data_IF_029419008768
#
_entry.id   IF_029419008768
#
_cell.length_a   1.000
_cell.length_b   1.000
_cell.length_c   1.000
_cell.angle_alpha   90.00
_cell.angle_beta   90.00
_cell.angle_gamma   90.00
#
_symmetry.space_group_name_H-M   'P 1'
#
loop_
_entity.id
_entity.type
_entity.pdbx_description
1 polymer ?
#
# COMPACT_ATOMS: atom_id res chain seq x y z
N UNK A 1 -5.84 -28.08 9.54
CA UNK A 1 -4.41 -27.68 10.03
C UNK A 1 -4.22 -27.40 10.82
N UNK A 2 -2.96 -27.37 11.38
CA UNK A 2 -2.57 -27.38 12.56
C UNK A 2 -1.84 -25.70 13.20
N UNK A 3 -2.35 -25.29 13.78
CA UNK A 3 -1.86 -24.04 13.95
C UNK A 3 -0.79 -23.29 14.16
N UNK A 4 0.48 -24.09 14.41
CA UNK A 4 1.57 -23.72 13.79
C UNK A 4 1.95 -23.61 12.42
N UNK A 5 1.54 -24.14 11.47
CA UNK A 5 1.58 -24.45 10.13
C UNK A 5 0.88 -22.81 9.49
N UNK A 6 0.12 -22.77 9.85
CA UNK A 6 -1.28 -21.13 9.59
C UNK A 6 0.35 -20.10 10.40
N UNK A 7 0.11 -20.23 11.43
CA UNK A 7 1.16 -19.30 12.17
C UNK A 7 2.23 -19.09 11.31
N UNK A 8 3.19 -19.89 11.66
CA UNK A 8 4.20 -19.85 10.49
C UNK A 8 3.73 -19.02 9.18
N UNK A 9 2.87 -19.85 7.98
CA UNK A 9 2.95 -19.09 7.29
C UNK A 9 2.60 -17.68 6.87
N UNK A 10 1.67 -16.93 8.04
CA UNK A 10 1.85 -15.80 8.16
C UNK A 10 2.64 -14.97 8.72
N UNK A 11 4.15 -15.33 9.27
CA UNK A 11 4.39 -14.40 9.97
C UNK A 11 6.05 -14.81 9.00
N UNK A 12 6.00 -15.81 7.97
CA UNK A 12 6.90 -15.96 7.15
C UNK A 12 7.41 -14.29 6.28
N UNK A 13 6.03 -14.14 5.69
CA UNK A 13 6.45 -13.16 4.28
C UNK A 13 6.77 -11.60 5.54
N UNK A 14 5.84 -11.26 6.74
CA UNK A 14 6.30 -10.67 7.40
C UNK A 14 8.15 -10.27 8.22
N UNK A 15 8.67 -11.35 8.23
CA UNK A 15 9.83 -11.74 9.11
C UNK A 15 10.82 -11.83 7.55
N UNK A 16 10.43 -11.85 6.34
CA UNK A 16 11.31 -11.87 4.91
C UNK A 16 11.66 -10.68 4.63
N UNK A 17 10.11 -9.19 5.27
CA UNK A 17 10.34 -8.45 4.65
C UNK A 17 11.12 -7.59 5.66
N UNK A 18 11.04 -7.48 6.79
CA UNK A 18 11.80 -7.55 7.77
C UNK A 18 13.54 -7.16 7.99
N UNK A 19 13.86 -8.90 7.65
CA UNK A 19 15.22 -8.63 7.69
C UNK A 19 15.48 -8.44 6.47
N UNK A 20 14.90 -7.72 5.08
CA UNK A 20 15.46 -7.19 3.91
C UNK A 20 14.87 -5.83 3.99
N UNK A 21 14.80 -4.99 5.13
CA UNK A 21 14.52 -4.00 5.66
C UNK A 21 15.57 -3.92 6.29
N UNK A 22 16.24 -4.28 7.46
CA UNK A 22 17.16 -4.04 8.47
C UNK A 22 18.56 -4.76 7.65
N UNK A 23 18.93 -5.42 6.61
CA UNK A 23 19.66 -5.59 4.81
C UNK A 23 19.94 -4.47 4.72
N UNK A 24 19.68 -3.83 4.24
CA UNK A 24 19.21 -2.18 3.34
C UNK A 24 19.90 -1.28 4.18
N UNK A 25 19.71 -1.30 5.70
CA UNK A 25 20.86 -0.61 6.26
C UNK A 25 21.62 -0.85 7.42
N UNK A 26 22.02 -2.34 7.65
CA UNK A 26 22.90 -2.74 8.21
C UNK A 26 23.59 -3.42 7.94
N UNK A 27 24.29 -3.74 6.14
CA UNK A 27 25.08 -4.58 5.70
C UNK A 27 25.50 -3.55 4.53
N UNK A 28 27.15 -3.80 4.13
CA UNK A 28 27.76 -3.33 3.10
C UNK A 28 27.65 -3.75 1.90
N UNK A 29 27.35 -3.26 0.50
CA UNK A 29 26.94 -3.42 -0.41
C UNK A 29 28.20 -5.32 -0.54
N UNK A 30 27.18 -6.23 -1.31
CA UNK A 30 28.03 -7.40 -1.65
C UNK A 30 26.21 -8.63 -1.94
N UNK A 31 26.72 -9.84 -2.85
CA UNK A 31 25.80 -10.87 -2.38
C UNK A 31 24.42 -11.12 -1.41
N UNK A 32 25.16 -11.05 -0.31
CA UNK A 32 24.19 -11.33 1.06
C UNK A 32 22.92 -10.23 0.64
N UNK A 33 23.99 -9.47 0.65
CA UNK A 33 22.90 -7.75 1.02
C UNK A 33 21.53 -8.43 0.01
N UNK A 34 22.23 -8.24 -1.58
CA UNK A 34 21.35 -8.57 -2.52
C UNK A 34 20.06 -9.70 -2.60
N UNK A 35 20.96 -10.94 -1.92
CA UNK A 35 20.24 -11.86 -1.79
C UNK A 35 18.97 -11.63 -0.78
N UNK A 36 19.36 -11.29 0.50
CA UNK A 36 18.44 -10.53 1.73
C UNK A 36 17.56 -9.54 1.17
N UNK A 37 17.97 -8.73 0.33
CA UNK A 37 16.95 -7.30 -0.31
C UNK A 37 16.07 -8.08 -0.90
N UNK A 38 16.33 -9.01 -2.64
CA UNK A 38 15.11 -9.74 -2.87
C UNK A 38 14.28 -10.94 -2.20
N UNK A 39 14.86 -11.63 -1.48
CA UNK A 39 13.95 -12.65 -0.51
C UNK A 39 12.93 -11.38 0.39
N UNK A 40 13.60 -10.31 0.76
CA UNK A 40 12.83 -9.51 1.91
C UNK A 40 11.65 -8.56 0.75
N UNK A 41 11.78 -8.57 -0.70
CA UNK A 41 11.25 -7.43 -1.09
C UNK A 41 9.35 -8.50 -1.29
N UNK A 42 8.84 -7.74 -0.50
CA UNK A 42 7.58 -7.77 -0.73
C UNK A 42 6.50 -9.23 -1.70
N UNK A 43 6.53 -8.23 -2.54
CA UNK A 43 6.17 -9.07 -4.09
C UNK A 43 6.84 -10.68 -3.88
N UNK A 44 8.37 -10.90 -3.57
CA UNK A 44 8.35 -12.10 -3.66
C UNK A 44 8.06 -12.62 -2.41
N UNK A 45 8.41 -12.13 -1.32
CA UNK A 45 8.05 -12.54 -0.14
C UNK A 45 6.99 -13.13 0.44
N UNK A 46 5.57 -12.23 -0.48
CA UNK A 46 3.99 -12.42 -0.15
C UNK A 46 3.95 -13.74 -1.51
N UNK A 47 4.73 -13.79 -2.67
CA UNK A 47 4.20 -14.98 -3.75
C UNK A 47 5.19 -16.11 -3.24
N UNK A 48 5.86 -16.23 -2.37
CA UNK A 48 6.19 -17.54 -1.77
C UNK A 48 5.63 -17.72 -0.86
N UNK A 49 4.70 -17.20 0.00
CA UNK A 49 4.12 -17.46 1.40
C UNK A 49 2.67 -17.69 0.92
N UNK A 50 2.33 -17.41 -0.05
CA UNK A 50 0.97 -17.57 -1.53
C UNK A 50 1.42 -19.11 -2.13
N UNK A 51 2.74 -19.49 -2.79
CA UNK A 51 2.69 -20.63 -3.01
C UNK A 51 2.77 -21.87 -1.87
N UNK A 52 3.38 -21.30 -1.03
CA UNK A 52 3.14 -22.11 0.44
C UNK A 52 2.37 -22.60 1.06
N UNK A 53 1.28 -21.77 1.17
CA UNK A 53 0.21 -21.73 2.01
C UNK A 53 -0.88 -22.79 0.62
N UNK A 54 -0.99 -22.76 -0.58
CA UNK A 54 -1.49 -23.58 -1.37
C UNK A 54 -0.69 -24.89 -1.05
N UNK A 55 0.46 -25.32 -1.33
CA UNK A 55 1.12 -26.29 -0.94
C UNK A 55 0.97 -27.38 0.47
N UNK A 56 0.67 -26.52 1.68
CA UNK A 56 0.85 -26.87 2.85
C UNK A 56 -0.79 -27.06 3.50
N UNK A 57 -1.16 -25.74 3.00
CA UNK A 57 -2.45 -25.72 3.80
C UNK A 57 -3.63 -26.83 2.74
N UNK A 58 -3.21 -26.45 1.25
CA UNK A 58 -3.80 -27.96 0.35
C UNK A 58 -4.11 -29.03 0.70
N UNK A 59 -2.75 -29.28 0.70
CA UNK A 59 -2.70 -30.68 0.94
C UNK A 59 -3.27 -31.18 2.23
N UNK A 60 -3.14 -30.64 3.58
CA UNK A 60 -3.61 -30.67 5.23
C UNK A 60 -5.05 -30.90 4.78
N UNK A 61 -5.45 -30.00 3.77
CA UNK A 61 -7.21 -30.14 4.08
C UNK A 61 -7.56 -30.73 2.89
N UNK A 62 -6.71 -31.65 1.72
CA UNK A 62 -7.40 -32.69 1.14
C UNK A 62 -7.98 -32.25 -0.43
N UNK A 63 -7.27 -30.47 -0.47
CA UNK A 63 -8.35 -29.73 -1.29
C UNK A 63 -7.45 -30.53 -2.44
N UNK A 64 -9.12 -30.15 -3.55
CA UNK A 64 -8.51 -30.47 -5.03
C UNK A 64 -8.09 -29.56 -5.87
N UNK A 65 -7.78 -29.73 -7.09
CA UNK A 65 -6.61 -28.63 -7.75
C UNK A 65 -7.70 -27.75 -8.20
N UNK A 66 -9.10 -28.26 -8.58
CA UNK A 66 -10.14 -27.22 -8.86
C UNK A 66 -10.55 -26.26 -7.79
N UNK A 67 -10.55 -26.68 -6.81
CA UNK A 67 -10.82 -26.06 -5.51
C UNK A 67 -9.73 -24.98 -5.14
N UNK A 68 -8.70 -25.55 -4.99
CA UNK A 68 -7.18 -24.49 -5.01
C UNK A 68 -7.46 -23.10 -6.32
N UNK A 69 -7.51 -23.38 -7.56
CA UNK A 69 -8.21 -22.61 -8.83
C UNK A 69 -8.90 -21.61 -8.38
N UNK A 70 -10.36 -22.21 -7.49
CA UNK A 70 -11.39 -21.05 -7.50
C UNK A 70 -11.39 -20.48 -5.97
N UNK A 71 -10.27 -21.03 -5.51
CA UNK A 71 -10.27 -20.12 -4.18
C UNK A 71 -8.78 -18.43 -4.94
N UNK A 72 -8.02 -19.24 -5.54
CA UNK A 72 -7.16 -18.55 -6.14
C UNK A 72 -7.78 -17.16 -6.92
N UNK A 73 -8.99 -17.61 -7.98
CA UNK A 73 -9.63 -16.60 -8.46
C UNK A 73 -10.25 -15.72 -7.61
N UNK A 74 -11.32 -16.17 -7.02
CA UNK A 74 -12.27 -15.63 -5.97
C UNK A 74 -10.97 -14.55 -5.66
N UNK A 75 -9.82 -14.74 -4.85
CA UNK A 75 -8.91 -13.52 -4.46
C UNK A 75 -8.95 -12.62 -5.07
N UNK A 76 -9.00 -12.48 -6.79
CA UNK A 76 -8.60 -11.66 -7.62
C UNK A 76 -10.23 -10.63 -7.22
N UNK A 77 -11.02 -10.77 -7.40
CA UNK A 77 -12.01 -10.02 -7.15
C UNK A 77 -11.98 -8.62 -6.27
N UNK A 78 -11.46 -8.99 -5.00
CA UNK A 78 -11.18 -7.91 -4.50
C UNK A 78 -9.88 -6.71 -4.93
N UNK A 79 -9.02 -7.90 -5.67
CA UNK A 79 -7.52 -7.15 -5.64
C UNK A 79 -8.15 -6.41 -7.45
N UNK A 80 -9.17 -6.75 -7.90
CA UNK A 80 -9.37 -6.08 -9.61
C UNK A 80 -10.02 -4.28 -8.92
N UNK A 81 -11.02 -4.21 -7.95
CA UNK A 81 -11.14 -3.13 -7.28
C UNK A 81 -9.96 -2.47 -6.87
N UNK A 82 -9.27 -3.27 -5.95
CA UNK A 82 -8.26 -2.35 -5.72
C UNK A 82 -7.43 -1.49 -6.92
N UNK A 83 -6.90 -2.45 -8.17
CA UNK A 83 -6.21 -1.51 -8.82
C UNK A 83 -7.07 -0.68 -9.74
N UNK A 84 -8.17 -1.52 -10.34
CA UNK A 84 -9.38 -0.41 -10.95
C UNK A 84 -9.03 1.32 -10.08
N UNK A 85 -9.27 1.13 -8.68
CA UNK A 85 -9.49 2.58 -8.03
C UNK A 85 -7.89 3.24 -7.80
N UNK A 86 -6.78 2.46 -7.46
CA UNK A 86 -5.69 2.83 -7.30
C UNK A 86 -5.17 3.57 -9.09
N UNK A 87 -5.31 2.87 -9.75
CA UNK A 87 -4.74 3.60 -11.20
C UNK A 87 -5.53 4.88 -11.51
N UNK A 88 -7.08 4.61 -11.23
CA UNK A 88 -8.12 5.41 -11.88
C UNK A 88 -7.76 6.86 -10.69
N UNK A 89 -7.09 7.13 -9.51
CA UNK A 89 -6.54 7.76 -8.80
C UNK A 89 -5.32 8.57 -9.21
N UNK A 90 -4.32 7.34 -9.81
CA UNK A 90 -3.03 7.76 -10.07
C UNK A 90 -3.31 8.51 -11.81
N UNK A 91 -4.10 8.25 -12.16
CA UNK A 91 -4.72 9.22 -13.62
C UNK A 91 -5.48 10.55 -13.18
N UNK A 92 -5.86 10.60 -12.22
CA UNK A 92 -7.02 11.66 -11.25
C UNK A 92 -5.96 12.49 -11.05
N UNK A 93 -4.57 12.57 -10.28
CA UNK A 93 -3.78 13.14 -10.08
C UNK A 93 -2.91 13.72 -11.05
N UNK A 94 -2.94 13.46 -12.44
CA UNK A 94 -1.96 13.38 -13.58
C UNK A 94 -2.79 14.32 -14.17
N UNK A 95 -4.06 14.49 -14.43
CA UNK A 95 -5.41 15.40 -15.14
C UNK A 95 -5.47 16.70 -14.07
N UNK A 96 -4.88 16.45 -12.82
CA UNK A 96 -4.73 17.76 -11.78
C UNK A 96 -3.50 18.90 -11.83
N UNK A 97 -2.40 17.76 -12.40
CA UNK A 97 -1.38 18.50 -12.62
C UNK A 97 -1.24 19.21 -14.20
N UNK A 98 -1.58 18.26 -14.96
CA UNK A 98 -1.89 18.96 -16.41
C UNK A 98 -2.86 20.20 -16.93
N UNK A 99 -3.82 20.01 -15.56
CA UNK A 99 -5.05 21.08 -15.90
C UNK A 99 -4.40 22.74 -15.32
N UNK A 100 -3.55 22.49 -14.35
CA UNK A 100 -2.88 23.21 -13.46
C UNK A 100 -4.10 23.70 -12.05
N UNK A 101 -5.16 22.94 -11.96
CA UNK A 101 -5.98 22.70 -10.97
C UNK A 101 -5.31 22.73 -9.72
N UNK A 102 -4.46 21.55 -9.89
CA UNK A 102 -3.96 20.99 -8.90
C UNK A 102 -2.73 22.05 -7.98
N UNK A 103 -2.05 23.20 -8.78
CA UNK A 103 -1.32 23.73 -8.32
C UNK A 103 -2.38 25.70 -7.43
N UNK A 104 -3.34 25.15 -8.43
CA UNK A 104 -4.62 26.61 -7.36
C UNK A 104 -4.65 25.56 -6.33
N UNK A 105 -5.30 24.29 -6.15
CA UNK A 105 -5.41 23.78 -5.05
C UNK A 105 -4.70 23.74 -3.85
N UNK A 106 -3.16 23.33 -4.14
CA UNK A 106 -1.97 23.82 -3.26
C UNK A 106 -1.98 24.92 -3.14
N UNK A 107 -2.14 26.19 -3.82
CA UNK A 107 -1.95 27.72 -3.21
C UNK A 107 -3.20 28.01 -2.49
N UNK A 108 -3.76 27.03 -2.73
CA UNK A 108 -5.18 27.23 -1.46
C UNK A 108 -4.93 26.78 -0.16
N UNK A 109 -4.06 25.34 -0.21
CA UNK A 109 -3.97 24.74 0.88
C UNK A 109 -2.77 25.70 1.61
N UNK A 110 -1.73 26.17 0.86
CA UNK A 110 -0.59 26.89 1.11
C UNK A 110 -1.10 28.24 1.97
N UNK A 111 -1.91 29.05 1.48
CA UNK A 111 -2.58 30.02 1.68
C UNK A 111 -3.64 29.70 3.37
N UNK A 112 -3.80 28.73 3.44
CA UNK A 112 -4.63 28.29 4.39
C UNK A 112 -3.76 28.39 5.79
N UNK A 113 -4.81 28.46 7.04
CA UNK A 113 -3.20 28.83 8.42
C UNK A 113 -3.43 27.35 8.81
N UNK A 114 -4.08 26.17 8.32
CA UNK A 114 -3.81 24.87 8.59
C UNK A 114 -2.62 24.15 8.22
N UNK A 115 -2.06 23.43 9.23
CA UNK A 115 -1.33 22.53 8.98
C UNK A 115 -1.17 21.52 7.49
N UNK A 116 -0.39 20.91 6.83
CA UNK A 116 -0.56 20.36 5.45
C UNK A 116 -1.53 19.01 6.23
N UNK A 117 -0.93 18.64 7.14
CA UNK A 117 -0.81 17.25 7.98
C UNK A 117 -2.84 17.15 8.21
N UNK A 118 -3.05 18.49 8.72
CA UNK A 118 -4.67 18.85 9.39
C UNK A 118 -5.36 18.98 7.78
N UNK A 119 -4.74 19.73 7.04
CA UNK A 119 -5.40 19.39 5.66
C UNK A 119 -5.71 18.61 4.86
N UNK A 120 -4.47 17.12 4.82
CA UNK A 120 -4.67 16.12 4.26
C UNK A 120 -5.57 15.48 5.22
N UNK A 121 -5.85 15.42 6.64
CA UNK A 121 -6.43 14.55 7.18
C UNK A 121 -8.20 15.21 7.02
N UNK A 122 -8.42 16.03 7.31
CA UNK A 122 -9.20 17.08 7.02
C UNK A 122 -10.04 16.59 5.76
N UNK A 123 -9.40 16.31 4.44
CA UNK A 123 -9.67 16.41 3.24
C UNK A 123 -10.38 14.22 3.21
N UNK A 124 -9.17 13.71 3.25
CA UNK A 124 -9.86 12.15 4.08
C UNK A 124 -11.27 12.13 5.13
N UNK A 125 -11.45 12.95 5.91
CA UNK A 125 -12.39 12.47 6.64
C UNK A 125 -13.70 12.99 5.92
N UNK A 126 -13.61 14.11 5.11
CA UNK A 126 -14.39 14.91 4.15
C UNK A 126 -15.22 13.73 3.37
N UNK A 127 -14.15 13.60 2.80
CA UNK A 127 -14.71 12.97 1.58
C UNK A 127 -14.87 11.22 1.53
N UNK A 128 -14.49 11.02 3.34
CA UNK A 128 -15.19 9.54 3.74
C UNK A 128 -16.56 9.71 4.12
N UNK A 129 -16.82 10.58 4.66
CA UNK A 129 -18.08 11.04 5.04
C UNK A 129 -19.38 10.86 3.74
N UNK A 130 -19.12 12.08 2.64
CA UNK A 130 -19.46 11.74 1.33
C UNK A 130 -19.64 10.56 1.04
N UNK A 131 -18.72 9.62 0.83
CA UNK A 131 -18.53 8.46 0.23
C UNK A 131 -18.35 7.14 0.67
N UNK A 132 -18.33 7.46 1.91
CA UNK A 132 -18.47 5.78 3.25
C UNK A 132 -17.61 5.10 3.01
N UNK A 133 -16.61 4.74 1.79
CA UNK A 133 -15.49 4.20 2.09
C UNK A 133 -14.26 4.66 2.45
N UNK A 134 -13.42 3.90 3.65
CA UNK A 134 -12.41 4.55 3.72
C UNK A 134 -11.31 4.23 2.75
N UNK A 135 -11.64 3.84 1.66
CA UNK A 135 -10.11 2.84 0.59
C UNK A 135 -10.33 4.39 -0.86
N UNK A 136 -11.74 4.51 -1.05
CA UNK A 136 -11.93 5.41 -2.14
C UNK A 136 -11.52 7.07 -1.66
N UNK A 137 -11.43 7.52 -0.23
CA UNK A 137 -11.51 8.81 0.17
C UNK A 137 -10.11 8.96 0.60
N UNK A 138 -9.30 8.10 0.60
CA UNK A 138 -7.80 7.99 1.17
C UNK A 138 -7.56 7.96 -0.30
N UNK A 139 -7.71 7.28 -1.14
CA UNK A 139 -7.08 7.58 -2.61
C UNK A 139 -7.00 9.02 -3.55
N UNK A 140 -8.63 9.19 -3.06
CA UNK A 140 -8.86 10.61 -3.58
C UNK A 140 -8.06 11.68 -2.74
N UNK A 141 -7.90 11.92 -1.11
CA UNK A 141 -7.63 12.88 -0.31
C UNK A 141 -6.05 12.42 -1.25
N UNK A 142 -5.59 11.24 -1.15
CA UNK A 142 -3.93 11.53 -1.43
C UNK A 142 -3.80 11.87 -2.94
N UNK A 143 -4.15 11.75 -3.99
CA UNK A 143 -4.54 12.30 -5.39
C UNK A 143 -4.91 13.49 -4.89
N UNK A 144 -5.60 14.70 -4.41
CA UNK A 144 -5.56 15.35 -4.22
C UNK A 144 -4.38 16.71 -3.50
N UNK A 145 -3.69 15.79 -2.43
CA UNK A 145 -2.32 15.86 -1.57
C UNK A 145 -1.14 15.86 -2.60
N UNK A 146 -0.90 14.78 -3.13
CA UNK A 146 -0.44 15.06 -4.14
C UNK A 146 0.61 16.07 -4.90
N UNK A 147 0.26 17.29 -5.57
CA UNK A 147 0.66 18.00 -6.11
C UNK A 147 1.31 19.09 -4.77
N UNK A 148 0.46 19.13 -3.83
CA UNK A 148 0.92 20.08 -2.67
C UNK A 148 2.35 19.23 -2.29
N UNK A 149 2.19 18.03 -1.92
CA UNK A 149 3.00 17.38 -1.27
C UNK A 149 4.56 17.17 -2.49
N UNK A 150 4.32 17.53 -3.45
CA UNK A 150 5.59 17.91 -4.28
C UNK A 150 6.41 19.00 -4.45
N UNK A 151 5.44 20.32 -4.30
CA UNK A 151 5.70 21.79 -4.07
C UNK A 151 6.71 22.19 -2.98
N UNK A 152 5.84 21.32 -1.74
CA UNK A 152 6.65 21.49 -0.49
C UNK A 152 7.68 20.78 -0.53
N UNK A 153 8.36 20.12 -0.85
CA UNK A 153 9.37 18.78 -0.78
C UNK A 153 9.71 18.45 0.31
N UNK A 154 8.64 17.59 1.01
CA UNK A 154 8.54 17.28 2.12
C UNK A 154 9.87 16.48 2.69
N UNK A 155 10.37 16.36 3.58
CA UNK A 155 11.01 15.10 3.86
C UNK A 155 10.64 13.69 4.28
N UNK A 156 11.11 13.06 3.79
CA UNK A 156 10.75 11.32 3.64
C UNK A 156 9.81 11.12 5.47
N UNK A 157 10.15 11.80 6.41
CA UNK A 157 9.07 11.63 7.76
C UNK A 157 7.99 12.17 7.62
N UNK A 158 7.84 13.61 7.26
CA UNK A 158 6.74 14.30 7.14
C UNK A 158 5.61 13.63 5.64
N UNK A 159 6.39 13.35 4.73
CA UNK A 159 5.68 12.21 3.57
C UNK A 159 5.15 11.00 4.01
N UNK A 160 6.01 10.25 5.63
CA UNK A 160 5.19 9.05 6.04
C UNK A 160 4.04 9.64 6.87
N UNK A 161 3.93 10.64 7.70
CA UNK A 161 2.93 11.31 8.37
C UNK A 161 2.11 11.94 8.18
N UNK A 162 2.00 12.35 6.72
CA UNK A 162 0.92 12.58 5.84
C UNK A 162 0.40 11.50 5.63
N UNK A 163 1.15 10.26 5.13
CA UNK A 163 0.39 8.33 4.81
C UNK A 163 -0.49 8.61 6.03
N UNK A 164 0.15 8.46 7.11
CA UNK A 164 -0.64 8.40 8.10
C UNK A 164 -1.73 9.06 8.56
N UNK A 165 -1.86 9.97 8.22
CA UNK A 165 -2.84 11.48 8.30
C UNK A 165 -4.19 11.39 7.62
N UNK A 166 -3.77 10.61 5.70
CA UNK A 166 -4.95 10.56 5.20
C UNK A 166 -5.16 9.15 5.11
N UNK A 167 -4.46 8.41 5.90
CA UNK A 167 -5.02 7.31 6.07
C UNK A 167 -6.04 7.03 7.50
N UNK A 168 -5.63 8.21 8.32
CA UNK A 168 -6.75 7.83 9.32
C UNK A 168 -7.72 8.74 9.52
N UNK A 169 -8.23 9.74 8.24
CA UNK A 169 -9.21 10.16 8.06
C UNK A 169 -10.71 8.91 7.42
#
# INVERSE_FOLDING_TARGET
>A
PSFRSVAALLTFPLVAILVGTLAKFTLSEGVLKEALLFIGHPFIALTIATIACFKVLGKQQGLSREQIRNIASRGLEPVALVILVTGAGGMFKQVLIDSGAGQAFADVVALSPLPPLAAGFLIAISVRIIQGSATVAMLTAAGLMGPVVQELAFSPSVLALMTIAIAAG
#
